data_IF_622489792812
#
_entry.id   IF_622489792812
#
_cell.length_a   1.000
_cell.length_b   1.000
_cell.length_c   1.000
_cell.angle_alpha   90.00
_cell.angle_beta   90.00
_cell.angle_gamma   90.00
#
_symmetry.space_group_name_H-M   'P 1'
#
loop_
_entity.id
_entity.type
_entity.pdbx_description
1 polymer ?
#
# COMPACT_ATOMS: atom_id res chain seq x y z
N UNK A 1 57.01 57.36 44.35
CA UNK A 1 57.53 57.00 43.07
C UNK A 1 56.86 55.28 43.22
N UNK A 2 55.41 55.17 42.74
CA UNK A 2 54.77 54.13 42.84
C UNK A 2 55.17 54.02 41.52
N UNK A 3 55.31 52.51 40.95
CA UNK A 3 54.81 51.64 39.89
C UNK A 3 56.07 50.11 40.06
N UNK A 4 55.15 49.14 39.72
CA UNK A 4 55.34 47.75 38.54
C UNK A 4 55.28 46.86 39.54
N UNK A 5 54.36 46.07 40.09
CA UNK A 5 53.88 44.55 39.91
C UNK A 5 52.31 44.54 39.78
N UNK A 6 52.30 44.08 37.97
CA UNK A 6 50.82 43.56 37.69
C UNK A 6 50.83 42.80 36.43
N UNK A 7 51.51 41.70 36.20
CA UNK A 7 51.29 40.89 34.92
C UNK A 7 51.30 39.87 35.30
N UNK A 8 50.03 38.77 35.11
CA UNK A 8 50.30 37.55 34.74
C UNK A 8 48.39 36.79 35.46
N UNK A 9 47.77 37.42 35.44
CA UNK A 9 46.64 36.63 35.52
C UNK A 9 45.59 37.02 34.72
N UNK A 10 45.45 37.38 33.66
CA UNK A 10 44.64 37.63 32.63
C UNK A 10 44.26 37.16 31.20
N UNK A 11 45.30 35.91 30.71
CA UNK A 11 45.17 35.49 29.30
C UNK A 11 44.32 34.09 29.70
N UNK A 12 44.20 33.30 30.88
CA UNK A 12 44.11 32.18 31.23
C UNK A 12 42.13 31.85 30.39
N UNK A 13 41.56 32.62 30.71
CA UNK A 13 39.63 32.65 31.31
C UNK A 13 39.29 33.26 29.99
N UNK A 14 39.57 33.37 28.76
CA UNK A 14 39.18 33.60 27.15
C UNK A 14 38.92 32.67 26.42
N UNK A 15 40.05 31.26 26.89
CA UNK A 15 39.60 30.13 25.70
C UNK A 15 38.24 29.34 26.26
N UNK A 16 38.17 29.34 27.30
CA UNK A 16 36.58 28.27 28.14
C UNK A 16 35.36 28.95 27.26
N UNK A 17 35.37 30.26 26.69
CA UNK A 17 33.91 30.74 26.45
C UNK A 17 33.77 31.08 25.05
N UNK A 18 34.47 30.32 24.12
CA UNK A 18 34.04 30.07 22.74
C UNK A 18 34.58 28.93 21.97
N UNK A 19 34.15 28.06 23.02
CA UNK A 19 33.54 26.41 22.52
C UNK A 19 32.67 25.78 23.55
N UNK A 20 31.73 26.98 23.45
CA UNK A 20 30.33 26.66 23.95
C UNK A 20 28.83 27.24 23.28
N UNK A 21 29.62 27.82 22.36
CA UNK A 21 28.33 28.38 21.26
C UNK A 21 28.54 27.26 20.17
N UNK A 22 28.35 26.02 20.76
CA UNK A 22 28.15 25.07 19.37
C UNK A 22 26.84 25.08 19.65
N UNK A 23 26.09 26.15 18.14
CA UNK A 23 24.99 25.88 17.31
C UNK A 23 24.30 24.66 17.62
N UNK A 24 23.31 24.17 17.90
CA UNK A 24 22.57 23.49 18.25
C UNK A 24 21.40 24.44 17.57
N UNK A 25 22.17 25.01 15.84
CA UNK A 25 20.86 25.18 14.91
C UNK A 25 20.18 23.81 15.04
N UNK A 26 18.79 23.76 15.84
CA UNK A 26 18.08 22.65 15.95
C UNK A 26 17.04 23.16 14.75
N UNK A 27 17.89 22.46 13.41
CA UNK A 27 17.52 22.47 12.19
C UNK A 27 15.67 22.18 12.71
N UNK A 28 14.65 23.18 12.82
CA UNK A 28 13.26 22.56 12.56
C UNK A 28 13.21 22.20 11.59
N UNK A 29 13.38 21.02 10.96
CA UNK A 29 13.26 20.41 9.94
C UNK A 29 11.61 20.25 10.29
N UNK A 30 10.85 21.14 9.71
CA UNK A 30 9.53 21.20 9.63
C UNK A 30 8.82 19.97 9.83
N UNK A 31 8.54 19.38 11.06
CA UNK A 31 7.21 18.35 11.08
C UNK A 31 6.54 18.69 9.69
N UNK A 32 7.32 17.12 8.79
CA UNK A 32 6.09 17.43 7.84
C UNK A 32 4.71 17.04 8.18
N UNK A 33 3.75 18.35 7.72
CA UNK A 33 2.22 17.69 8.42
C UNK A 33 2.06 16.94 7.70
N UNK A 34 1.63 15.97 8.80
CA UNK A 34 1.05 14.28 7.97
C UNK A 34 0.03 14.98 7.20
N UNK A 35 0.09 14.35 6.30
CA UNK A 35 -0.74 14.59 4.92
C UNK A 35 -1.52 13.72 5.19
N UNK A 36 -3.54 14.42 5.06
CA UNK A 36 -4.31 13.80 5.53
C UNK A 36 -4.60 12.53 5.09
N UNK A 37 -5.25 11.00 5.60
CA UNK A 37 -5.29 10.32 5.02
C UNK A 37 -5.77 9.99 4.00
N UNK A 38 -5.00 9.91 2.66
CA UNK A 38 -5.81 9.11 1.14
C UNK A 38 -6.58 8.26 1.08
N UNK A 39 -7.76 8.40 0.66
CA UNK A 39 -8.87 7.56 0.89
C UNK A 39 -9.62 7.38 -0.72
N UNK A 40 -8.82 6.49 -1.17
CA UNK A 40 -9.40 5.79 -2.74
C UNK A 40 -10.83 4.61 -2.26
N UNK A 41 -11.47 4.71 -3.44
CA UNK A 41 -12.78 4.06 -3.88
C UNK A 41 -12.72 3.97 -4.95
N UNK A 42 -12.76 2.24 -6.03
CA UNK A 42 -13.18 1.75 -6.80
C UNK A 42 -13.71 0.90 -7.36
N UNK A 43 -14.01 -0.40 -8.10
CA UNK A 43 -14.97 -1.45 -8.25
C UNK A 43 -13.56 -2.59 -9.03
N UNK A 44 -13.42 -3.35 -8.72
CA UNK A 44 -12.54 -4.04 -9.39
C UNK A 44 -13.31 -5.20 -10.35
N UNK A 45 -12.63 -5.74 -11.40
CA UNK A 45 -13.22 -6.38 -12.22
C UNK A 45 -12.40 -7.97 -12.75
N UNK A 46 -12.78 -8.67 -11.76
CA UNK A 46 -11.87 -9.98 -12.49
C UNK A 46 -12.88 -11.07 -13.07
N UNK A 47 -12.01 -11.14 -14.16
CA UNK A 47 -12.77 -12.04 -15.38
C UNK A 47 -11.44 -13.16 -15.77
N UNK A 48 -11.90 -15.06 -14.94
CA UNK A 48 -11.29 -15.54 -15.08
C UNK A 48 -12.43 -16.32 -16.33
N UNK A 49 -13.18 -16.15 -17.27
CA UNK A 49 -14.05 -16.82 -18.25
C UNK A 49 -14.48 -15.68 -19.26
N UNK A 50 -14.98 -16.19 -20.56
CA UNK A 50 -15.27 -15.68 -21.45
C UNK A 50 -14.56 -15.26 -22.45
N UNK A 51 -14.46 -14.31 -23.71
CA UNK A 51 -13.89 -14.62 -24.95
C UNK A 51 -12.70 -13.43 -24.54
N UNK A 52 -12.31 -12.75 -23.12
CA UNK A 52 -11.22 -11.66 -23.38
C UNK A 52 -11.17 -11.27 -21.99
N UNK A 53 -10.92 -12.87 -20.52
CA UNK A 53 -10.33 -13.07 -19.53
C UNK A 53 -9.89 -12.03 -19.62
N UNK A 54 -10.11 -11.46 -18.32
CA UNK A 54 -8.56 -10.16 -17.45
C UNK A 54 -7.72 -10.67 -16.63
N UNK A 55 -8.00 -12.48 -16.09
CA UNK A 55 -7.48 -13.07 -15.08
C UNK A 55 -7.34 -14.63 -15.78
N UNK A 56 -5.73 -15.18 -15.62
CA UNK A 56 -5.39 -16.59 -16.23
C UNK A 56 -4.96 -17.42 -15.47
N UNK A 57 -5.10 -18.76 -15.07
CA UNK A 57 -4.95 -19.72 -14.53
C UNK A 57 -3.00 -20.11 -15.20
N UNK A 58 -1.76 -19.60 -14.49
CA UNK A 58 -0.54 -20.29 -15.14
C UNK A 58 0.03 -20.88 -14.12
N UNK A 59 -0.34 -21.82 -13.56
CA UNK A 59 -0.36 -22.71 -12.55
C UNK A 59 -1.46 -23.94 -12.01
N UNK A 60 -1.27 -24.88 -12.22
CA UNK A 60 -2.35 -25.97 -12.01
C UNK A 60 -2.19 -25.96 -10.76
N UNK A 61 -3.01 -25.72 -9.58
CA UNK A 61 -2.84 -26.83 -8.04
C UNK A 61 -2.95 -27.84 -7.97
N UNK A 62 -1.95 -28.39 -7.43
CA UNK A 62 -2.10 -30.09 -7.14
C UNK A 62 -2.59 -30.76 -5.80
N UNK A 63 -2.82 -29.46 -4.89
CA UNK A 63 -3.42 -29.97 -3.42
C UNK A 63 -4.56 -30.13 -3.48
N UNK A 64 -5.45 -29.86 -2.46
CA UNK A 64 -6.99 -30.66 -2.42
C UNK A 64 -7.78 -29.42 -3.06
N UNK A 65 -9.09 -30.00 -3.78
CA UNK A 65 -10.20 -28.94 -4.27
C UNK A 65 -10.39 -28.00 -2.99
N UNK A 66 -10.84 -26.43 -3.24
CA UNK A 66 -11.36 -25.72 -2.34
C UNK A 66 -12.83 -25.99 -2.21
N UNK A 67 -12.64 -25.77 -1.04
CA UNK A 67 -14.14 -25.91 -0.29
C UNK A 67 -15.11 -24.48 -0.88
N UNK A 68 -16.31 -25.02 -1.59
CA UNK A 68 -17.07 -23.95 -1.53
C UNK A 68 -16.88 -24.00 -3.53
N UNK A 69 -15.56 -24.08 -4.30
CA UNK A 69 -15.64 -24.23 -4.99
C UNK A 69 -16.48 -24.92 -6.40
N UNK A 70 -16.95 -26.03 -5.77
CA UNK A 70 -17.32 -27.24 -6.65
C UNK A 70 -16.53 -27.78 -7.83
N UNK A 71 -15.16 -27.98 -7.21
CA UNK A 71 -13.92 -28.55 -7.80
C UNK A 71 -13.37 -27.56 -9.17
N UNK A 72 -13.49 -26.05 -8.85
CA UNK A 72 -13.27 -25.41 -10.06
C UNK A 72 -12.17 -24.54 -9.85
N UNK A 73 -11.51 -24.76 -8.48
CA UNK A 73 -10.06 -24.38 -8.06
C UNK A 73 -10.06 -25.38 -6.79
N UNK A 74 -8.57 -25.51 -6.62
CA UNK A 74 -7.55 -26.45 -6.03
C UNK A 74 -6.29 -25.46 -5.41
N UNK A 75 -6.38 -26.33 -4.28
CA UNK A 75 -4.67 -25.67 -3.74
C UNK A 75 -3.48 -25.37 -4.47
N UNK A 76 -3.28 -24.44 -4.65
CA UNK A 76 -1.88 -24.17 -5.15
C UNK A 76 -2.30 -23.28 -6.55
N UNK A 77 -3.25 -23.81 -7.10
CA UNK A 77 -3.92 -22.81 -8.27
C UNK A 77 -3.41 -21.52 -8.50
N UNK A 78 -2.85 -20.90 -9.27
CA UNK A 78 -1.96 -19.54 -9.31
C UNK A 78 -2.60 -18.91 -10.61
N UNK A 79 -3.02 -17.68 -10.30
CA UNK A 79 -3.40 -16.97 -11.28
C UNK A 79 -3.10 -15.62 -11.65
N UNK A 80 -2.27 -15.37 -12.69
CA UNK A 80 -2.25 -13.62 -12.92
C UNK A 80 -3.59 -13.10 -13.43
N UNK A 81 -3.42 -11.91 -13.29
CA UNK A 81 -4.77 -10.70 -13.38
C UNK A 81 -4.12 -9.39 -13.80
N UNK A 82 -4.63 -9.11 -14.59
CA UNK A 82 -4.76 -7.39 -15.23
C UNK A 82 -5.64 -6.71 -15.47
N UNK A 83 -6.75 -6.62 -14.04
CA UNK A 83 -8.36 -5.98 -14.09
C UNK A 83 -8.23 -4.56 -14.39
N UNK A 84 -9.50 -4.35 -14.64
CA UNK A 84 -9.60 -3.07 -14.54
C UNK A 84 -10.57 -2.21 -13.38
N UNK A 85 -10.43 -1.32 -12.90
CA UNK A 85 -10.72 -0.43 -12.00
C UNK A 85 -11.55 0.48 -12.28
N UNK A 86 -12.90 0.38 -11.84
CA UNK A 86 -13.83 1.47 -12.45
C UNK A 86 -14.52 2.59 -10.86
N UNK A 87 -15.35 3.87 -11.33
CA UNK A 87 -15.74 4.35 -10.63
C UNK A 87 -16.95 3.51 -10.02
N UNK A 88 -17.77 2.98 -10.89
CA UNK A 88 -19.19 1.90 -10.24
C UNK A 88 -19.15 0.45 -10.62
N UNK A 89 -19.89 0.07 -10.38
CA UNK A 89 -20.18 -1.50 -10.13
C UNK A 89 -20.00 -2.38 -11.54
N UNK A 90 -20.50 -1.93 -12.20
CA UNK A 90 -21.03 -1.97 -13.82
C UNK A 90 -19.37 -2.22 -14.48
N UNK A 91 -19.16 -3.40 -15.58
CA UNK A 91 -18.12 -3.39 -16.73
C UNK A 91 -18.03 -1.91 -17.46
N UNK A 92 -19.11 -1.43 -17.70
CA UNK A 92 -19.54 -0.19 -18.67
C UNK A 92 -18.86 0.76 -17.84
N UNK A 93 -19.02 1.03 -16.35
CA UNK A 93 -18.60 2.36 -15.80
C UNK A 93 -17.29 2.90 -16.45
N UNK A 94 -17.26 3.75 -16.49
CA UNK A 94 -15.64 4.43 -16.55
C UNK A 94 -14.33 4.01 -15.94
N UNK A 95 -13.35 3.35 -16.49
CA UNK A 95 -12.30 2.94 -16.22
C UNK A 95 -11.29 3.85 -16.00
N UNK A 96 -10.92 4.03 -14.44
CA UNK A 96 -9.89 5.18 -13.93
C UNK A 96 -8.44 4.76 -13.83
N UNK A 97 -8.29 3.07 -13.80
CA UNK A 97 -7.22 2.59 -13.07
C UNK A 97 -7.08 1.24 -13.59
N UNK A 98 -6.01 0.81 -13.02
CA UNK A 98 -5.94 -1.29 -13.63
C UNK A 98 -5.35 -1.71 -11.82
N UNK A 99 -5.57 -2.84 -11.78
CA UNK A 99 -5.07 -3.86 -10.82
C UNK A 99 -4.05 -4.61 -11.57
N UNK A 100 -2.85 -5.25 -11.32
CA UNK A 100 -1.60 -5.78 -11.80
C UNK A 100 -1.35 -7.03 -10.78
N UNK A 101 -1.30 -8.44 -10.96
CA UNK A 101 -0.29 -8.94 -10.22
C UNK A 101 -0.81 -10.63 -9.77
N UNK A 102 -0.86 -11.08 -9.24
CA UNK A 102 -1.64 -12.47 -9.19
C UNK A 102 -2.34 -12.81 -7.66
N UNK A 103 -2.82 -13.86 -7.48
CA UNK A 103 -3.37 -14.43 -6.36
C UNK A 103 -3.04 -15.94 -6.48
N UNK A 104 -2.51 -16.89 -5.29
CA UNK A 104 -2.45 -18.05 -5.19
C UNK A 104 -3.50 -18.78 -4.16
N UNK A 105 -4.71 -19.84 -4.39
CA UNK A 105 -4.83 -20.26 -3.46
C UNK A 105 -3.93 -21.32 -2.36
N UNK A 106 -3.77 -20.22 -0.94
CA UNK A 106 -2.67 -20.55 -0.09
C UNK A 106 -3.64 -20.80 1.04
N UNK A 107 -4.21 -22.03 0.65
CA UNK A 107 -5.22 -22.28 2.05
C UNK A 107 -5.78 -24.07 1.96
N UNK A 108 -5.76 -24.46 2.68
CA UNK A 108 -6.22 -25.86 2.68
C UNK A 108 -7.37 -25.78 3.34
N UNK A 109 -7.99 -25.37 4.27
CA UNK A 109 -8.79 -25.38 4.90
C UNK A 109 -10.31 -24.46 4.73
N UNK A 110 -9.79 -23.02 4.54
CA UNK A 110 -10.62 -22.15 4.05
C UNK A 110 -10.49 -21.59 2.40
N UNK A 111 -11.65 -21.27 1.39
CA UNK A 111 -11.68 -20.42 0.62
C UNK A 111 -10.90 -19.16 0.68
N UNK A 112 -9.56 -19.51 0.78
CA UNK A 112 -8.51 -18.00 0.55
C UNK A 112 -7.09 -18.38 0.09
N UNK A 113 -6.93 -16.81 -0.85
CA UNK A 113 -6.16 -16.67 -1.18
C UNK A 113 -5.30 -15.86 -1.03
N UNK A 114 -3.86 -15.86 -1.01
CA UNK A 114 -2.81 -14.79 -1.02
C UNK A 114 -2.79 -14.21 -2.46
N UNK A 115 -3.26 -12.92 -2.22
CA UNK A 115 -2.97 -12.06 -3.77
C UNK A 115 -2.17 -11.14 -3.06
N UNK A 116 -1.43 -10.82 -4.07
CA UNK A 116 -0.39 -9.65 -3.99
C UNK A 116 -0.42 -8.36 -5.62
N UNK A 117 -0.94 -7.61 -5.44
CA UNK A 117 -1.36 -6.93 -6.97
C UNK A 117 -0.77 -5.19 -6.54
N UNK A 118 0.01 -4.74 -8.09
CA UNK A 118 -0.02 -3.10 -7.68
C UNK A 118 -1.18 -2.23 -8.72
N UNK A 119 -1.95 -1.54 -7.57
CA UNK A 119 -3.24 -0.42 -7.82
C UNK A 119 -2.44 0.50 -9.22
N UNK A 120 -2.36 0.86 -10.20
CA UNK A 120 -1.82 1.73 -11.20
C UNK A 120 -2.91 2.53 -11.22
N UNK A 121 -2.18 3.91 -10.74
CA UNK A 121 -2.93 4.70 -11.35
C UNK A 121 -2.39 6.14 -12.04
N UNK A 122 -3.47 6.03 -13.41
CA UNK A 122 -3.03 6.92 -14.75
C UNK A 122 -3.95 8.09 -14.49
N UNK A 123 -4.65 8.73 -14.08
CA UNK A 123 -5.38 9.51 -13.76
C UNK A 123 -5.27 10.70 -12.81
N UNK A 124 -5.42 12.39 -12.92
CA UNK A 124 -5.37 12.80 -11.85
C UNK A 124 -4.37 13.25 -11.06
N UNK A 125 -4.40 13.51 -9.59
CA UNK A 125 -3.47 14.03 -9.13
C UNK A 125 -2.22 13.05 -8.50
N UNK A 126 -3.14 11.79 -9.12
CA UNK A 126 -2.28 10.29 -8.52
C UNK A 126 -1.27 9.82 -10.04
N UNK A 127 -1.55 10.89 -11.25
CA UNK A 127 -1.01 10.16 -12.70
C UNK A 127 0.62 9.50 -12.39
N UNK A 128 0.82 8.58 -12.86
CA UNK A 128 1.96 7.66 -12.57
C UNK A 128 2.25 6.55 -11.58
N UNK A 129 1.44 6.88 -10.32
CA UNK A 129 1.93 6.55 -9.08
C UNK A 129 1.11 4.77 -8.81
N UNK A 130 1.70 4.27 -7.73
CA UNK A 130 1.02 3.24 -7.70
C UNK A 130 1.34 2.75 -6.24
N UNK A 131 0.28 1.89 -5.75
CA UNK A 131 0.23 1.03 -4.41
C UNK A 131 0.55 -0.50 -4.38
N UNK A 132 1.40 -0.67 -3.59
CA UNK A 132 1.58 -2.32 -3.60
C UNK A 132 0.58 -2.66 -2.71
N UNK A 133 -0.28 -3.82 -2.76
CA UNK A 133 -1.53 -4.51 -1.92
C UNK A 133 -0.95 -5.90 -1.81
N UNK A 134 -0.59 -6.69 -0.99
CA UNK A 134 -0.31 -8.08 -0.26
C UNK A 134 -1.41 -8.13 1.23
N UNK A 135 -2.23 -9.25 0.69
CA UNK A 135 -2.76 -10.04 1.89
C UNK A 135 -3.33 -11.13 1.63
N UNK A 136 -4.23 -11.53 2.61
CA UNK A 136 -5.26 -13.09 2.58
C UNK A 136 -6.23 -12.44 2.55
N UNK A 137 -6.89 -13.14 0.98
CA UNK A 137 -8.30 -12.76 0.58
C UNK A 137 -9.16 -14.41 0.89
N UNK A 138 -9.78 -14.06 2.08
CA UNK A 138 -11.04 -15.21 2.19
C UNK A 138 -12.07 -14.77 1.10
N UNK A 139 -12.40 -15.04 0.18
CA UNK A 139 -13.43 -14.64 -1.03
C UNK A 139 -15.25 -14.82 -0.30
N UNK A 140 -14.81 -15.57 0.66
CA UNK A 140 -16.45 -15.93 1.34
C UNK A 140 -16.91 -15.13 2.59
N UNK A 141 -15.56 -14.67 3.36
CA UNK A 141 -16.27 -13.29 4.18
C UNK A 141 -16.80 -12.12 3.56
N UNK A 142 -17.57 -11.41 4.05
CA UNK A 142 -18.11 -10.07 4.12
C UNK A 142 -17.70 -9.13 3.62
N UNK A 143 -16.37 -9.04 4.69
CA UNK A 143 -15.52 -7.41 4.30
C UNK A 143 -14.21 -7.98 4.56
N UNK A 144 -12.89 -7.56 3.81
CA UNK A 144 -11.73 -8.56 3.86
C UNK A 144 -10.74 -7.18 3.73
N UNK A 145 -9.73 -7.48 4.75
CA UNK A 145 -8.75 -6.28 4.73
C UNK A 145 -7.45 -6.99 4.80
N UNK A 146 -6.95 -5.95 3.78
CA UNK A 146 -5.39 -6.38 3.07
C UNK A 146 -4.15 -5.35 3.50
N UNK A 147 -3.33 -5.75 3.76
CA UNK A 147 -2.08 -4.24 4.02
C UNK A 147 -1.73 -4.13 2.72
N UNK A 148 -1.60 -2.08 2.29
CA UNK A 148 -0.85 -2.11 1.79
C UNK A 148 0.62 -1.48 2.34
N UNK A 149 1.23 -2.02 1.82
CA UNK A 149 2.75 -2.70 2.06
C UNK A 149 3.86 -1.22 1.70
N UNK A 150 3.57 -0.86 0.61
CA UNK A 150 4.28 0.25 -0.03
C UNK A 150 3.30 0.61 -1.60
N UNK A 151 4.25 1.85 -1.98
CA UNK A 151 3.59 2.85 -2.95
C UNK A 151 4.85 3.61 -3.57
N UNK A 152 4.49 3.63 -5.35
CA UNK A 152 5.44 4.88 -6.29
C UNK A 152 4.78 5.93 -6.65
N UNK A 153 5.75 6.91 -7.17
CA UNK A 153 5.57 8.37 -7.12
C UNK A 153 5.10 9.13 -5.91
N UNK A 154 3.46 9.57 -5.74
CA UNK A 154 3.18 10.39 -4.42
C UNK A 154 2.81 9.17 -3.69
N UNK A 155 2.59 8.51 -4.02
CA UNK A 155 2.63 7.08 -2.74
C UNK A 155 3.98 6.14 -1.82
N UNK A 156 4.79 7.35 -2.13
CA UNK A 156 6.09 6.67 -2.05
C UNK A 156 6.37 6.24 -0.36
N UNK A 157 6.68 5.23 -0.03
CA UNK A 157 6.45 4.87 1.64
C UNK A 157 5.23 4.66 1.84
N UNK A 158 4.09 4.52 1.10
CA UNK A 158 2.45 4.54 1.83
C UNK A 158 2.80 3.42 2.26
N UNK A 159 2.07 3.08 3.62
CA UNK A 159 1.23 2.00 4.58
C UNK A 159 -0.20 2.23 4.74
N UNK A 160 -0.68 1.38 4.93
CA UNK A 160 -2.11 1.21 5.56
C UNK A 160 -3.01 0.27 5.17
N UNK A 161 -4.39 -0.13 4.14
CA UNK A 161 -5.27 -1.38 4.16
C UNK A 161 -6.23 -0.71 3.10
N UNK A 162 -6.73 -2.24 2.45
CA UNK A 162 -7.37 -2.26 1.80
C UNK A 162 -8.72 -2.98 2.19
N UNK A 163 -10.04 -2.46 2.74
CA UNK A 163 -11.58 -3.31 2.84
C UNK A 163 -11.78 -3.43 1.62
N UNK A 164 -12.10 -4.94 1.55
CA UNK A 164 -12.51 -5.32 0.28
C UNK A 164 -13.79 -6.22 0.25
N UNK A 165 -14.58 -5.91 -0.22
CA UNK A 165 -16.01 -6.27 -0.49
C UNK A 165 -16.56 -7.34 -1.72
N UNK A 166 -17.06 -7.98 -1.80
CA UNK A 166 -17.12 -8.82 -3.17
C UNK A 166 -19.15 -8.26 -3.81
N UNK A 167 -18.75 -7.43 -4.51
CA UNK A 167 -20.43 -6.71 -5.29
C UNK A 167 -21.21 -7.79 -5.80
N UNK A 168 -20.40 -8.52 -7.11
CA UNK A 168 -21.15 -9.76 -7.35
C UNK A 168 -20.14 -10.97 -7.21
N UNK A 169 -20.57 -12.05 -7.56
CA UNK A 169 -20.16 -13.21 -8.15
C UNK A 169 -20.88 -14.00 -8.88
N UNK A 170 -20.12 -14.20 -10.26
CA UNK A 170 -20.91 -14.67 -11.39
C UNK A 170 -22.47 -14.71 -11.77
N UNK A 171 -22.17 -13.39 -11.81
CA UNK A 171 -23.85 -12.47 -12.40
C UNK A 171 -24.68 -13.03 -11.19
N UNK A 172 -24.46 -13.16 -9.75
CA UNK A 172 -25.27 -13.57 -8.87
C UNK A 172 -25.15 -11.76 -8.29
N UNK A 173 -26.14 -11.33 -7.55
CA UNK A 173 -25.88 -10.04 -7.22
C UNK A 173 -25.30 -10.30 -5.45
N UNK A 174 -24.85 -10.22 -5.04
CA UNK A 174 -24.48 -9.88 -3.53
C UNK A 174 -24.59 -8.49 -3.20
N UNK A 175 -25.54 -8.44 -2.56
CA UNK A 175 -25.65 -6.61 -2.06
C UNK A 175 -24.71 -5.75 -1.95
N UNK A 176 -24.53 -4.66 -2.78
CA UNK A 176 -22.94 -4.53 -3.32
C UNK A 176 -23.03 -2.74 -2.41
N UNK A 177 -21.64 -3.61 -1.57
CA UNK A 177 -20.92 -2.53 -0.94
C UNK A 177 -19.13 -2.79 -1.31
N UNK A 178 -18.76 -1.43 -1.89
CA UNK A 178 -17.60 -1.75 -2.56
C UNK A 178 -16.29 -1.30 -2.47
N UNK A 179 -15.51 -2.03 -2.87
CA UNK A 179 -13.78 -2.01 -2.01
C UNK A 179 -13.32 -0.67 -1.50
N UNK A 180 -12.71 -0.30 -0.50
CA UNK A 180 -11.87 1.22 -0.22
C UNK A 180 -10.80 1.04 0.02
N UNK A 181 -9.79 1.82 -0.31
CA UNK A 181 -8.26 1.69 0.25
C UNK A 181 -8.45 2.47 0.74
N UNK A 182 -7.48 3.46 1.89
CA UNK A 182 -7.51 3.52 2.79
C UNK A 182 -6.23 3.77 3.42
N UNK A 183 -5.36 5.57 3.12
CA UNK A 183 -3.54 5.19 3.38
C UNK A 183 -3.31 5.74 4.44
N UNK A 184 -2.42 5.82 4.89
CA UNK A 184 -1.68 6.45 6.06
C UNK A 184 -0.13 6.45 5.63
N UNK A 185 -0.18 7.78 5.20
CA UNK A 185 1.43 8.13 4.85
C UNK A 185 2.39 8.00 6.24
N UNK A 186 3.29 7.21 6.46
CA UNK A 186 4.33 7.01 6.83
C UNK A 186 5.64 8.03 6.96
N UNK A 187 5.39 8.79 8.31
CA UNK A 187 6.43 10.09 8.69
C UNK A 187 7.67 9.04 8.85
N UNK A 188 8.50 9.80 7.71
CA UNK A 188 9.50 9.10 6.88
C UNK A 188 10.76 8.84 8.36
N UNK A 189 11.38 7.46 7.76
CA UNK A 189 12.93 7.51 8.48
C UNK A 189 13.97 7.23 7.49
N UNK A 190 14.80 8.24 7.20
CA UNK A 190 15.80 7.88 6.12
C UNK A 190 16.36 6.65 5.92
N UNK A 191 16.97 6.35 4.67
CA UNK A 191 17.97 5.42 4.05
C UNK A 191 18.82 5.86 4.24
N UNK A 192 19.66 5.02 5.63
CA UNK A 192 21.05 5.13 5.96
C UNK A 192 21.60 4.79 4.34
N UNK A 193 22.81 5.73 3.58
CA UNK A 193 23.76 4.64 2.58
C UNK A 193 24.56 4.42 3.07
#
# INVERSE_FOLDING_TARGET
>A
NMASHLTSASLATLLTAGMATVLFASAAHGVGTQDAPKHLHFYMHDSSTGPKPTAVLIANGTGQPLKGSGGSARFGDTMVMDDRLTEGPTPASRVVRRAQGFYVTASQGDPAMLLTMNVLLADGPYNGSSLVVMGRNNVMMPERELAVVGGTGVFRMATGYVLWKTASWRGGERRPRAGCIRLRESGGRRCMK
#
